data_IF_715681200976
#
_entry.id   IF_715681200976
#
_cell.length_a   1.000
_cell.length_b   1.000
_cell.length_c   1.000
_cell.angle_alpha   90.00
_cell.angle_beta   90.00
_cell.angle_gamma   90.00
#
_symmetry.space_group_name_H-M   'P 1'
#
loop_
_entity.id
_entity.type
_entity.pdbx_description
1 polymer ?
#
# COMPACT_ATOMS: atom_id res chain seq x y z
N UNK A 1 -21.46 -2.53 -15.00
CA UNK A 1 -20.54 -2.37 -16.33
C UNK A 1 -19.14 -2.93 -15.61
N UNK A 2 -18.95 -4.15 -14.95
CA UNK A 2 -18.02 -4.78 -14.25
C UNK A 2 -16.26 -4.37 -14.95
N UNK A 3 -15.91 -3.25 -13.86
CA UNK A 3 -14.21 -3.05 -15.03
C UNK A 3 -13.31 -4.89 -15.07
N UNK A 4 -12.75 -4.58 -16.44
CA UNK A 4 -12.25 -5.61 -16.79
C UNK A 4 -10.54 -5.73 -16.11
N UNK A 5 -10.40 -4.59 -15.43
CA UNK A 5 -8.61 -4.84 -14.65
C UNK A 5 -8.81 -5.35 -13.69
N UNK A 6 -9.53 -5.80 -12.70
CA UNK A 6 -10.10 -6.26 -11.65
C UNK A 6 -9.62 -7.99 -11.89
N UNK A 7 -10.11 -8.34 -13.36
CA UNK A 7 -9.97 -9.97 -14.09
C UNK A 7 -8.31 -9.79 -14.67
N UNK A 8 -7.75 -8.81 -14.87
CA UNK A 8 -5.82 -9.01 -15.10
C UNK A 8 -5.10 -9.41 -14.00
N UNK A 9 -5.10 -8.35 -13.15
CA UNK A 9 -4.34 -8.94 -11.54
C UNK A 9 -5.22 -10.18 -11.03
N UNK A 10 -6.34 -10.64 -11.11
CA UNK A 10 -6.67 -11.98 -10.51
C UNK A 10 -6.18 -13.09 -11.37
N UNK A 11 -6.37 -12.57 -12.82
CA UNK A 11 -5.93 -14.02 -13.70
C UNK A 11 -4.60 -13.99 -14.07
N UNK A 12 -3.47 -13.18 -13.87
CA UNK A 12 -2.40 -13.40 -14.20
C UNK A 12 -1.67 -13.42 -13.20
N UNK A 13 -1.72 -13.69 -11.68
CA UNK A 13 -1.30 -13.45 -10.50
C UNK A 13 -2.24 -14.42 -9.66
N UNK A 14 -3.23 -15.17 -10.42
CA UNK A 14 -4.45 -15.81 -9.34
C UNK A 14 -4.98 -14.61 -7.84
N UNK A 15 -5.81 -14.85 -7.03
CA UNK A 15 -5.30 -14.00 -5.44
C UNK A 15 -3.58 -14.38 -5.15
N UNK A 16 -3.13 -13.49 -5.57
CA UNK A 16 -1.80 -13.98 -4.48
C UNK A 16 -2.15 -14.78 -3.32
N UNK A 17 -1.24 -15.72 -3.60
CA UNK A 17 -1.52 -16.69 -2.70
C UNK A 17 -0.30 -15.95 -1.15
N UNK A 18 -1.34 -15.39 -0.60
CA UNK A 18 -1.12 -14.58 0.31
C UNK A 18 -0.85 -15.07 1.86
N UNK A 19 -1.30 -16.32 1.83
CA UNK A 19 -0.95 -17.63 2.79
C UNK A 19 0.53 -18.00 2.40
N UNK A 20 1.14 -17.26 1.73
CA UNK A 20 2.31 -18.32 0.43
C UNK A 20 3.31 -17.12 1.23
N UNK A 21 3.33 -15.92 1.42
CA UNK A 21 4.21 -14.88 1.46
C UNK A 21 5.58 -15.55 2.57
N UNK A 22 6.53 -15.34 2.27
CA UNK A 22 7.39 -15.64 3.63
C UNK A 22 7.02 -14.92 4.45
N UNK A 23 7.63 -14.87 5.88
CA UNK A 23 7.57 -14.27 6.96
C UNK A 23 8.53 -12.69 6.81
N UNK A 24 9.41 -12.82 6.17
CA UNK A 24 10.36 -11.96 5.86
C UNK A 24 10.03 -11.14 4.88
N UNK A 25 9.42 -11.35 3.87
CA UNK A 25 8.78 -10.71 2.93
C UNK A 25 7.50 -10.12 3.14
N UNK A 26 6.91 -10.43 4.63
CA UNK A 26 5.68 -9.66 5.02
C UNK A 26 6.10 -8.34 5.98
N UNK A 27 7.55 -9.03 6.88
CA UNK A 27 7.77 -7.83 7.91
C UNK A 27 8.59 -6.48 6.87
N UNK A 28 9.15 -7.18 5.54
CA UNK A 28 9.64 -6.21 4.32
C UNK A 28 8.80 -5.23 4.22
N UNK A 29 7.97 -5.36 3.56
CA UNK A 29 6.60 -5.12 2.97
C UNK A 29 5.94 -4.31 4.24
N UNK A 30 5.30 -4.76 5.60
CA UNK A 30 4.72 -4.09 6.65
C UNK A 30 5.45 -2.76 6.94
N UNK A 31 7.23 -2.51 6.92
CA UNK A 31 7.83 -2.38 7.41
C UNK A 31 7.93 -0.85 6.23
N UNK A 32 8.18 -1.32 5.29
CA UNK A 32 8.09 -0.17 4.44
C UNK A 32 6.93 0.77 4.58
N UNK A 33 5.88 0.68 4.97
CA UNK A 33 4.21 1.19 4.75
C UNK A 33 4.23 1.86 6.13
N UNK A 34 5.47 1.09 7.64
CA UNK A 34 5.21 2.33 8.38
C UNK A 34 6.52 2.72 8.32
N UNK A 35 7.46 3.06 7.67
CA UNK A 35 7.77 3.85 7.49
C UNK A 35 7.79 4.98 6.62
N UNK A 36 6.80 4.99 5.47
CA UNK A 36 6.13 6.16 4.87
C UNK A 36 5.41 7.22 5.55
N UNK A 37 4.49 6.04 6.81
CA UNK A 37 3.50 6.53 8.00
C UNK A 37 4.50 7.48 9.00
N UNK A 38 5.41 7.02 9.07
CA UNK A 38 6.32 8.20 9.76
C UNK A 38 6.99 9.14 9.42
N UNK A 39 6.89 9.73 8.13
CA UNK A 39 7.04 10.80 7.53
C UNK A 39 6.29 11.65 8.22
N UNK A 40 4.81 11.74 8.32
CA UNK A 40 4.27 12.74 8.63
C UNK A 40 3.94 12.72 10.24
N UNK A 41 4.22 11.06 11.02
CA UNK A 41 3.87 10.96 12.34
C UNK A 41 2.70 9.97 12.14
N UNK A 42 2.37 8.74 12.47
CA UNK A 42 1.92 7.33 12.27
C UNK A 42 -0.07 8.07 12.88
N UNK A 43 -0.57 8.20 12.00
CA UNK A 43 -1.73 8.53 12.30
C UNK A 43 -2.49 7.69 12.70
N UNK A 44 -3.69 7.57 13.23
CA UNK A 44 -4.74 6.70 13.94
C UNK A 44 -5.34 5.63 12.28
N UNK A 45 -5.63 6.87 11.25
CA UNK A 45 -5.91 6.00 9.85
C UNK A 45 -4.86 5.24 9.27
N UNK A 46 -3.59 5.70 9.05
CA UNK A 46 -2.54 5.13 8.83
C UNK A 46 -2.09 3.32 9.31
N UNK A 47 -2.70 3.84 10.61
CA UNK A 47 -2.15 2.31 11.48
C UNK A 47 -3.33 1.61 11.14
N UNK A 48 -4.48 1.74 10.81
CA UNK A 48 -5.61 1.02 10.78
C UNK A 48 -5.56 0.93 8.90
N UNK A 49 -5.39 1.24 8.17
CA UNK A 49 -4.71 0.66 7.20
C UNK A 49 -3.70 -0.02 6.52
N UNK A 50 -3.01 0.21 7.45
CA UNK A 50 -1.41 -1.07 7.44
C UNK A 50 -1.89 -2.19 8.22
N UNK A 51 -3.05 -2.02 9.39
CA UNK A 51 -3.29 -3.44 9.58
C UNK A 51 -4.45 -4.13 8.87
N UNK A 52 -5.59 -3.36 8.06
CA UNK A 52 -5.79 -4.01 6.83
C UNK A 52 -5.20 -4.68 6.14
N UNK A 53 -4.22 -4.13 5.47
CA UNK A 53 -3.20 -4.98 4.34
C UNK A 53 -2.54 -6.09 5.18
N UNK A 54 -2.00 -5.55 6.11
CA UNK A 54 -1.81 -6.92 7.34
C UNK A 54 -2.46 -7.98 7.02
N UNK A 55 -3.96 -8.13 7.74
CA UNK A 55 -4.51 -9.26 7.12
C UNK A 55 -5.09 -9.77 6.04
N UNK A 56 -4.78 -8.92 5.35
CA UNK A 56 -5.21 -9.28 3.30
C UNK A 56 -3.91 -10.03 2.82
N UNK A 57 -2.70 -9.35 3.12
CA UNK A 57 -1.38 -10.87 3.35
C UNK A 57 -1.47 -11.75 4.09
N UNK A 58 -1.74 -12.20 5.16
CA UNK A 58 -2.26 -13.10 5.65
C UNK A 58 -1.17 -13.15 7.05
N UNK A 59 -0.55 -11.64 7.13
CA UNK A 59 0.61 -11.56 8.50
C UNK A 59 -0.33 -11.68 9.63
N UNK A 60 0.56 -12.40 10.23
CA UNK A 60 0.03 -12.52 11.80
C UNK A 60 0.56 -11.57 13.08
N UNK A 61 0.00 -11.35 13.65
CA UNK A 61 0.08 -10.37 14.68
C UNK A 61 1.42 -9.52 15.39
N UNK A 62 2.34 -11.04 15.52
CA UNK A 62 3.68 -10.93 15.78
C UNK A 62 4.25 -10.33 14.64
N UNK A 63 4.18 -10.38 13.53
CA UNK A 63 4.58 -10.03 12.06
C UNK A 63 4.48 -8.55 11.92
N UNK A 64 2.88 -8.13 12.56
CA UNK A 64 3.03 -6.88 12.36
C UNK A 64 3.53 -6.10 13.60
N UNK A 65 3.95 -6.34 14.63
CA UNK A 65 4.10 -6.23 15.96
C UNK A 65 6.05 -5.78 15.51
N UNK A 66 6.76 -6.77 15.30
CA UNK A 66 7.69 -6.99 14.22
C UNK A 66 8.25 -5.32 13.29
N UNK A 67 7.28 -5.66 12.33
CA UNK A 67 7.19 -4.38 11.03
C UNK A 67 7.02 -3.22 11.66
N UNK A 68 6.71 -3.36 12.49
CA UNK A 68 6.03 -1.57 13.55
C UNK A 68 7.44 -1.39 14.23
N UNK A 69 8.34 -2.13 14.66
CA UNK A 69 8.88 -1.72 15.32
C UNK A 69 10.49 -1.69 14.71
N UNK A 70 10.35 -2.26 13.69
CA UNK A 70 11.71 -1.98 12.51
C UNK A 70 12.14 -0.57 12.26
N UNK A 71 13.53 -0.27 12.37
CA UNK A 71 14.04 1.04 11.94
C UNK A 71 14.88 0.26 10.64
N UNK A 72 14.49 -0.99 10.31
CA UNK A 72 15.32 -1.15 8.86
C UNK A 72 15.72 -0.05 7.82
N UNK A 73 16.74 0.28 7.46
CA UNK A 73 17.21 0.74 6.72
C UNK A 73 16.32 1.05 5.54
N UNK A 74 16.19 1.70 4.72
CA UNK A 74 15.30 1.70 3.05
C UNK A 74 15.93 0.79 1.99
N UNK A 75 17.94 1.04 2.39
CA UNK A 75 18.32 -0.35 1.56
C UNK A 75 18.50 -1.82 2.17
N UNK A 76 17.80 -1.91 3.16
CA UNK A 76 17.44 -3.54 3.61
C UNK A 76 15.49 -3.91 3.11
N UNK A 77 15.00 -2.85 3.29
CA UNK A 77 13.50 -2.65 2.78
C UNK A 77 13.64 -3.38 1.24
N UNK A 78 14.63 -2.57 0.11
CA UNK A 78 14.08 -2.64 -1.12
C UNK A 78 14.71 -4.57 -1.31
N UNK A 79 16.04 -4.52 -0.92
CA UNK A 79 16.74 -6.11 -0.69
C UNK A 79 15.51 -7.10 -0.25
N UNK A 80 14.80 -7.10 0.57
CA UNK A 80 13.79 -8.27 0.67
C UNK A 80 12.07 -8.05 -0.15
N UNK A 81 12.02 -6.82 -0.80
CA UNK A 81 10.78 -5.99 -1.50
C UNK A 81 10.76 -6.79 -2.80
N UNK A 82 12.03 -7.49 -3.31
CA UNK A 82 12.22 -7.89 -4.76
C UNK A 82 11.30 -9.12 -4.75
N UNK A 83 11.12 -9.78 -3.44
CA UNK A 83 9.83 -10.83 -3.63
C UNK A 83 8.35 -10.75 -3.49
N UNK A 84 8.11 -9.33 -3.47
CA UNK A 84 6.73 -8.94 -3.40
C UNK A 84 6.57 -8.47 -5.23
N UNK A 85 5.71 -8.45 -5.76
CA UNK A 85 5.63 -7.60 -6.76
C UNK A 85 5.36 -6.24 -6.43
N UNK A 86 6.91 -5.76 -6.99
CA UNK A 86 7.15 -4.06 -6.63
C UNK A 86 5.37 -3.26 -7.03
N UNK A 87 5.09 -3.12 -8.02
CA UNK A 87 3.70 -2.43 -8.25
C UNK A 87 2.75 -2.76 -6.94
N UNK A 88 2.59 -3.46 -6.54
CA UNK A 88 1.66 -3.99 -5.39
C UNK A 88 2.00 -3.27 -4.30
N UNK A 89 3.46 -2.78 -3.93
CA UNK A 89 3.71 -2.10 -2.69
C UNK A 89 3.54 -0.34 -3.16
N UNK A 90 4.64 -0.11 -4.47
CA UNK A 90 4.03 1.03 -4.99
C UNK A 90 2.42 1.48 -4.85
N UNK A 91 0.96 0.55 -4.89
CA UNK A 91 -0.14 0.74 -5.11
C UNK A 91 -0.55 1.01 -3.60
N UNK A 92 -0.08 0.39 -2.85
CA UNK A 92 -0.07 0.22 -1.51
C UNK A 92 0.01 1.24 -0.55
N UNK A 93 1.59 1.73 -0.70
CA UNK A 93 1.62 2.93 -0.58
C UNK A 93 1.30 4.44 -0.66
N UNK A 94 1.07 4.41 -2.18
CA UNK A 94 0.37 5.31 -2.78
C UNK A 94 -1.12 5.54 -2.07
N UNK A 95 -2.01 4.28 -1.78
CA UNK A 95 -2.63 4.17 -0.68
C UNK A 95 -2.96 4.30 0.90
N UNK A 96 -1.74 4.28 1.29
CA UNK A 96 -1.69 4.73 3.00
C UNK A 96 -1.34 6.52 2.31
N UNK A 97 -0.43 7.12 2.02
CA UNK A 97 -0.26 8.27 1.62
C UNK A 97 -1.50 9.03 1.56
N UNK A 98 -3.14 8.60 1.06
CA UNK A 98 -4.25 9.25 0.81
C UNK A 98 -4.99 8.88 1.34
N UNK A 99 -4.32 8.05 2.78
CA UNK A 99 -5.81 7.74 4.00
C UNK A 99 -5.99 9.00 4.88
N UNK A 100 -5.18 9.90 4.91
CA UNK A 100 -5.85 11.14 5.40
C UNK A 100 -6.29 12.34 4.57
N UNK A 101 -6.38 11.53 3.18
CA UNK A 101 -6.89 12.88 2.67
C UNK A 101 -6.09 13.46 1.32
N UNK A 102 -4.64 13.97 2.20
CA UNK A 102 -3.48 14.69 1.18
C UNK A 102 -2.46 14.02 1.00
N UNK A 103 -1.44 13.89 -0.06
CA UNK A 103 -0.20 13.62 -0.09
C UNK A 103 0.74 14.37 -0.14
N UNK A 104 1.59 14.56 0.84
CA UNK A 104 3.03 15.86 1.12
C UNK A 104 3.89 15.23 0.10
N UNK A 105 4.89 15.92 -0.21
CA UNK A 105 6.22 15.98 -0.59
C UNK A 105 7.19 15.20 -0.49
N UNK A 106 7.27 15.21 0.99
CA UNK A 106 7.91 13.68 1.59
C UNK A 106 7.79 12.63 1.18
N UNK A 107 6.27 11.91 0.97
CA UNK A 107 5.69 11.03 1.02
C UNK A 107 5.64 10.28 -0.48
N UNK A 108 5.71 11.60 -1.47
CA UNK A 108 5.91 11.75 -2.67
C UNK A 108 7.48 11.54 -3.11
N UNK A 109 8.34 11.97 -2.31
CA UNK A 109 9.74 11.71 -2.42
C UNK A 109 9.90 10.30 -1.92
N UNK A 110 9.33 9.63 -0.66
CA UNK A 110 9.57 8.14 -0.54
C UNK A 110 9.10 7.20 -1.48
N UNK A 111 7.91 7.47 -2.15
CA UNK A 111 7.08 6.79 -3.13
C UNK A 111 8.05 6.20 -4.06
N UNK A 112 8.88 7.97 -5.37
CA UNK A 112 9.39 8.09 -6.33
C UNK A 112 10.99 7.33 -5.85
N UNK A 113 11.34 7.31 -4.52
CA UNK A 113 12.82 6.79 -3.87
C UNK A 113 12.51 4.97 -4.09
N UNK A 114 11.26 4.38 -3.22
CA UNK A 114 10.69 2.99 -3.35
C UNK A 114 10.70 2.47 -4.69
N UNK A 115 10.42 3.81 -5.97
CA UNK A 115 9.85 2.94 -7.13
C UNK A 115 11.24 3.08 -7.95
N UNK A 116 11.91 3.68 -7.46
CA UNK A 116 13.26 3.47 -8.30
C UNK A 116 14.08 2.54 -7.73
N UNK A 117 14.08 2.27 -6.44
CA UNK A 117 14.65 1.16 -5.75
C UNK A 117 14.34 -0.09 -6.00
N UNK A 118 12.99 -0.29 -6.18
CA UNK A 118 12.13 -1.57 -6.94
C UNK A 118 12.31 -1.75 -8.26
N UNK A 119 13.08 -0.90 -9.37
CA UNK A 119 12.99 -0.53 -10.60
C UNK A 119 11.63 -0.45 -11.12
N UNK A 120 10.59 0.26 -10.77
CA UNK A 120 9.31 0.34 -10.93
C UNK A 120 9.38 1.61 -11.93
N UNK A 121 9.29 1.98 -13.20
CA UNK A 121 9.47 2.99 -14.24
C UNK A 121 8.20 4.43 -13.91
N UNK A 122 8.44 5.74 -13.91
CA UNK A 122 8.12 6.71 -13.60
C UNK A 122 6.82 6.97 -13.90
N UNK A 123 6.47 6.50 -15.04
CA UNK A 123 5.38 6.35 -15.87
C UNK A 123 4.01 5.89 -15.71
N UNK A 124 4.47 4.43 -15.19
CA UNK A 124 4.08 3.48 -14.05
C UNK A 124 3.68 3.91 -13.38
N UNK A 125 4.46 4.76 -11.75
CA UNK A 125 4.04 5.20 -10.77
C UNK A 125 3.03 6.62 -11.33
N UNK A 126 3.13 7.19 -11.99
CA UNK A 126 1.92 8.12 -12.28
C UNK A 126 0.84 7.92 -12.73
N UNK A 127 0.74 6.60 -13.23
CA UNK A 127 -0.63 6.02 -13.75
C UNK A 127 -1.15 5.73 -12.40
N UNK A 128 -0.37 4.43 -11.50
CA UNK A 128 -0.89 4.12 -10.19
C UNK A 128 -1.36 5.45 -9.60
N UNK A 129 -0.58 6.53 -9.33
CA UNK A 129 -1.45 7.84 -8.84
C UNK A 129 -2.83 7.95 -9.25
N UNK A 130 -2.54 8.00 -10.56
CA UNK A 130 -4.10 9.01 -11.27
C UNK A 130 -4.78 7.73 -11.01
N UNK A 131 -5.01 6.47 -10.23
CA UNK A 131 -5.69 5.09 -10.25
C UNK A 131 -6.07 5.46 -8.97
N UNK A 132 -5.47 5.79 -8.09
CA UNK A 132 -5.81 5.20 -6.67
C UNK A 132 -6.53 6.52 -6.24
N UNK A 133 -6.01 7.96 -6.68
CA UNK A 133 -6.67 9.00 -6.61
C UNK A 133 -8.38 9.41 -7.16
N UNK A 134 -8.68 8.22 -8.39
CA UNK A 134 -9.96 8.11 -8.56
C UNK A 134 -10.74 7.28 -7.99
N UNK A 135 -10.19 6.35 -7.23
CA UNK A 135 -10.67 5.09 -6.58
C UNK A 135 -11.19 5.81 -5.22
N UNK A 136 -10.05 7.02 -4.27
CA UNK A 136 -10.21 7.49 -3.26
C UNK A 136 -11.67 8.49 -3.80
N UNK A 137 -11.88 8.83 -4.77
CA UNK A 137 -12.90 10.29 -5.37
C UNK A 137 -14.00 9.29 -4.97
N UNK A 138 -14.07 8.28 -5.85
CA UNK A 138 -15.00 7.35 -6.02
C UNK A 138 -15.69 7.29 -4.57
N UNK A 139 -15.12 6.56 -3.87
CA UNK A 139 -15.29 6.31 -2.73
C UNK A 139 -16.16 7.16 -1.44
N UNK A 140 -15.61 8.48 -1.60
CA UNK A 140 -15.61 9.41 -1.00
C UNK A 140 -17.47 9.64 -1.43
N UNK A 141 -17.63 9.83 -2.66
CA UNK A 141 -19.03 9.52 -3.22
C UNK A 141 -19.73 8.82 -3.11
N UNK A 142 -19.76 7.43 -2.94
CA UNK A 142 -20.36 6.43 -2.63
C UNK A 142 -20.87 6.24 -1.28
N UNK A 143 -19.62 6.58 -0.60
CA UNK A 143 -20.17 6.86 1.13
C UNK A 143 -21.35 8.06 1.67
N UNK A 144 -21.29 9.51 0.76
CA UNK A 144 -21.65 10.28 0.83
C UNK A 144 -23.40 9.61 0.22
N UNK A 145 -23.38 9.01 -0.72
CA UNK A 145 -24.83 8.51 -1.39
C UNK A 145 -25.45 7.53 -0.29
N UNK A 146 -24.43 6.82 0.71
CA UNK A 146 -25.36 6.07 1.52
C UNK A 146 -25.63 6.77 2.64
N UNK A 147 -25.14 7.60 3.13
CA UNK A 147 -25.69 8.51 4.35
C UNK A 147 -26.56 9.26 4.44
N UNK A 148 -26.61 9.43 2.67
CA UNK A 148 -28.13 10.53 2.41
C UNK A 148 -29.60 9.84 2.19
N UNK A 149 -28.81 8.64 1.67
CA UNK A 149 -30.14 7.58 2.11
C UNK A 149 -30.93 6.62 3.56
N UNK A 150 -30.04 7.05 3.86
CA UNK A 150 -30.38 6.51 5.82
C UNK A 150 -31.20 7.61 6.52
N UNK A 151 -31.71 9.11 5.56
CA UNK A 151 -32.68 10.04 6.08
C UNK A 151 -34.11 9.85 5.71
#
# INVERSE_FOLDING_TARGET
>A
MTNAFNWLLLREYGEPHLDKVPREVQEAYLSSLYALARLGGVEPAESDAIAAMAKAIGASDDVLASARNAQATASERTRQLTAVDPLFLIRDAIRLAFSDGTVTAEERKFISDLARDTGVERPTVAWIFSWVERESALRAEWWSILEAGDK
#
